data_IF_107196498421
#
_entry.id   IF_107196498421
#
_cell.length_a   1.000
_cell.length_b   1.000
_cell.length_c   1.000
_cell.angle_alpha   90.00
_cell.angle_beta   90.00
_cell.angle_gamma   90.00
#
_symmetry.space_group_name_H-M   'P 1'
#
loop_
_entity.id
_entity.type
_entity.pdbx_description
1 polymer ?
#
# COMPACT_ATOMS: atom_id res chain seq x y z
N UNK A 1 -0.50 8.76 -18.92
CA UNK A 1 -1.77 8.50 -18.33
C UNK A 1 -1.69 6.98 -17.00
N UNK A 2 -0.45 6.41 -17.61
CA UNK A 2 -0.08 5.29 -16.25
C UNK A 2 0.23 6.33 -14.96
N UNK A 3 1.12 7.14 -14.76
CA UNK A 3 1.43 8.27 -13.34
C UNK A 3 -0.33 9.04 -12.77
N UNK A 4 -1.01 9.14 -13.94
CA UNK A 4 -2.18 9.32 -13.47
C UNK A 4 -3.46 8.62 -12.84
N UNK A 5 -2.71 6.63 -13.71
CA UNK A 5 -3.88 5.63 -12.55
C UNK A 5 -3.06 5.35 -11.07
N UNK A 6 -1.83 5.96 -11.47
CA UNK A 6 -1.05 5.29 -10.25
C UNK A 6 -1.36 6.19 -9.22
N UNK A 7 -1.35 7.48 -9.73
CA UNK A 7 -1.67 8.58 -8.56
C UNK A 7 -3.56 8.46 -8.48
N UNK A 8 -4.43 8.37 -8.77
CA UNK A 8 -5.76 7.66 -8.34
C UNK A 8 -5.50 6.67 -7.90
N UNK A 9 -5.21 5.64 -7.66
CA UNK A 9 -5.09 4.30 -7.29
C UNK A 9 -4.39 4.53 -5.95
N UNK A 10 -3.26 4.96 -5.82
CA UNK A 10 -2.82 5.31 -4.73
C UNK A 10 -3.61 6.42 -3.54
N UNK A 11 -4.28 7.84 -4.23
CA UNK A 11 -4.68 8.91 -3.50
C UNK A 11 -6.32 7.19 -2.63
N UNK A 12 -6.58 7.08 -3.85
CA UNK A 12 -7.99 6.37 -3.66
C UNK A 12 -7.57 5.21 -2.06
N UNK A 13 -6.33 4.16 -1.92
CA UNK A 13 -5.98 3.44 -1.38
C UNK A 13 -5.64 4.19 0.01
N UNK A 14 -4.98 5.31 0.40
CA UNK A 14 -5.19 6.01 1.73
C UNK A 14 -6.03 6.37 2.09
N UNK A 15 -7.28 6.66 1.23
CA UNK A 15 -8.37 7.26 1.48
C UNK A 15 -9.14 6.00 2.38
N UNK A 16 -9.04 4.60 1.89
CA UNK A 16 -9.79 3.36 2.45
C UNK A 16 -8.93 2.98 3.65
N UNK A 17 -7.58 3.30 3.43
CA UNK A 17 -6.77 3.03 4.63
C UNK A 17 -7.14 3.70 5.93
N UNK A 18 -7.05 5.54 5.76
CA UNK A 18 -7.61 6.06 6.99
C UNK A 18 -8.92 5.72 6.98
N UNK A 19 -9.81 5.43 6.51
CA UNK A 19 -11.02 4.59 7.21
C UNK A 19 -11.22 3.64 8.00
N UNK A 20 -9.92 3.12 7.37
CA UNK A 20 -9.71 1.64 8.18
C UNK A 20 -9.00 1.90 9.83
N UNK A 21 -8.58 2.81 9.49
CA UNK A 21 -7.91 3.32 10.88
C UNK A 21 -8.76 4.60 11.84
N UNK A 22 -9.18 4.89 11.62
CA UNK A 22 -10.28 5.74 12.00
C UNK A 22 -11.67 4.77 12.52
N UNK A 23 -11.84 3.30 11.70
CA UNK A 23 -12.35 2.44 12.61
C UNK A 23 -11.76 1.73 13.54
N UNK A 24 -10.72 1.80 13.44
CA UNK A 24 -9.49 0.59 14.89
C UNK A 24 -9.39 1.78 15.98
N UNK A 25 -9.51 3.00 15.56
CA UNK A 25 -9.47 3.89 16.92
C UNK A 25 -10.24 4.79 17.42
N UNK A 26 -12.27 4.22 16.66
CA UNK A 26 -12.90 4.51 17.09
C UNK A 26 -13.02 3.24 18.14
N UNK A 27 -12.53 2.00 17.95
CA UNK A 27 -12.75 0.72 18.08
C UNK A 27 -11.94 1.01 19.42
N UNK A 28 -11.25 1.77 19.61
CA UNK A 28 -10.34 1.93 20.82
C UNK A 28 -9.39 1.00 21.05
N UNK A 29 -8.74 0.79 19.86
CA UNK A 29 -7.62 -0.72 19.65
C UNK A 29 -6.62 -0.36 19.60
N UNK A 30 -5.75 -0.90 19.79
CA UNK A 30 -4.00 -0.77 20.16
C UNK A 30 -3.48 -0.64 18.43
N UNK A 31 -2.89 0.41 18.12
CA UNK A 31 -2.40 0.24 16.64
C UNK A 31 -1.10 0.10 17.12
N UNK A 32 -0.54 -0.88 15.94
CA UNK A 32 0.56 -1.45 15.96
C UNK A 32 1.52 -0.25 15.90
N UNK A 33 2.88 -0.21 16.09
CA UNK A 33 4.31 0.15 15.34
C UNK A 33 4.32 0.68 13.82
N UNK A 34 4.20 -0.61 13.12
CA UNK A 34 4.30 -0.94 11.73
C UNK A 34 2.96 -0.39 11.12
N UNK A 35 1.90 0.14 11.91
CA UNK A 35 0.75 0.53 10.96
C UNK A 35 0.71 2.39 10.70
N UNK A 36 1.96 2.84 11.82
CA UNK A 36 2.24 3.83 11.24
C UNK A 36 3.45 4.23 10.04
N UNK A 37 4.28 3.38 10.36
CA UNK A 37 5.38 3.26 9.27
C UNK A 37 4.70 2.91 7.79
N UNK A 38 3.68 2.21 7.70
CA UNK A 38 2.67 1.93 6.69
C UNK A 38 1.88 3.28 6.17
N UNK A 39 1.49 4.17 6.91
CA UNK A 39 0.93 5.44 7.22
C UNK A 39 1.69 6.02 6.79
N UNK A 40 3.05 6.39 7.34
CA UNK A 40 4.21 7.42 6.51
C UNK A 40 4.44 7.10 5.57
N UNK A 41 5.05 5.99 5.01
CA UNK A 41 5.55 5.59 3.71
C UNK A 41 4.48 5.78 2.55
N UNK A 42 3.00 5.91 3.16
CA UNK A 42 1.84 6.32 2.00
C UNK A 42 2.40 7.57 2.00
N UNK A 43 1.95 8.59 2.96
CA UNK A 43 2.19 10.06 2.29
C UNK A 43 3.99 9.97 1.72
N UNK A 44 4.25 9.79 2.28
CA UNK A 44 5.60 9.98 1.21
C UNK A 44 6.00 9.24 0.21
N UNK A 45 5.61 8.55 0.03
CA UNK A 45 5.44 8.29 -1.27
C UNK A 45 4.85 8.84 -2.40
N UNK A 46 3.40 9.40 -1.89
CA UNK A 46 2.53 10.23 -2.91
C UNK A 46 3.27 11.60 -2.81
N UNK A 47 4.25 11.93 -2.05
CA UNK A 47 4.56 13.42 -1.85
C UNK A 47 6.03 13.17 -3.26
N UNK A 48 6.33 12.05 -3.14
CA UNK A 48 7.51 11.59 -4.16
C UNK A 48 6.58 11.72 -5.70
N UNK A 49 5.84 10.86 -5.81
CA UNK A 49 4.78 10.81 -6.87
C UNK A 49 4.65 11.78 -7.05
N UNK A 50 3.87 12.73 -7.04
CA UNK A 50 3.16 14.03 -7.19
C UNK A 50 4.53 14.87 -7.49
N UNK A 51 5.58 15.10 -6.77
CA UNK A 51 6.95 15.67 -7.21
C UNK A 51 7.09 14.81 -8.86
N UNK A 52 7.47 13.89 -8.73
CA UNK A 52 7.74 13.48 -10.42
C UNK A 52 6.88 13.72 -11.19
N UNK A 53 5.46 14.02 -10.87
CA UNK A 53 4.12 14.12 -11.91
C UNK A 53 4.84 15.65 -12.57
N UNK A 54 4.84 16.85 -11.42
CA UNK A 54 5.75 18.16 -11.67
C UNK A 54 6.83 17.86 -12.34
N UNK A 55 7.76 17.86 -12.07
CA UNK A 55 9.58 17.41 -12.32
C UNK A 55 9.52 16.61 -13.87
N UNK A 56 8.72 15.71 -13.61
CA UNK A 56 9.37 14.68 -15.24
C UNK A 56 10.31 13.91 -14.78
N UNK A 57 11.28 13.74 -13.81
CA UNK A 57 12.20 13.61 -13.31
C UNK A 57 11.99 11.84 -12.93
N UNK A 58 12.70 10.84 -13.86
CA UNK A 58 12.71 9.64 -13.92
C UNK A 58 13.36 9.17 -12.53
N UNK A 59 14.40 9.68 -12.38
CA UNK A 59 14.55 9.05 -10.65
C UNK A 59 13.87 9.42 -9.73
N UNK A 60 12.53 10.29 -9.42
CA UNK A 60 11.33 10.46 -8.84
C UNK A 60 10.34 9.31 -8.90
N UNK A 61 10.54 9.29 -9.85
CA UNK A 61 9.70 8.28 -10.81
C UNK A 61 10.22 6.70 -9.90
N UNK A 62 11.48 6.31 -10.10
CA UNK A 62 11.75 5.11 -9.10
C UNK A 62 11.86 5.27 -7.78
N UNK A 63 12.20 6.45 -7.08
CA UNK A 63 12.25 6.84 -5.82
C UNK A 63 10.57 6.25 -5.30
N UNK A 64 9.42 6.99 -6.11
CA UNK A 64 8.31 6.75 -5.37
C UNK A 64 7.74 5.06 -5.56
N UNK A 65 8.18 4.70 -6.49
CA UNK A 65 8.65 3.39 -7.41
C UNK A 65 8.43 2.58 -6.00
N UNK A 66 9.82 2.85 -5.46
CA UNK A 66 10.52 1.95 -4.43
C UNK A 66 9.70 2.42 -3.30
N UNK A 67 9.39 3.25 -2.66
CA UNK A 67 8.70 3.60 -1.50
C UNK A 67 7.31 3.62 -1.46
N UNK A 68 6.62 2.73 -2.52
CA UNK A 68 5.10 2.16 -3.16
C UNK A 68 5.32 0.63 -2.70
N UNK A 69 6.62 0.16 -3.13
CA UNK A 69 7.06 -1.84 -3.28
C UNK A 69 7.24 -1.52 -1.80
N UNK A 70 7.84 -0.89 -0.89
CA UNK A 70 8.00 -0.87 0.96
C UNK A 70 6.51 -0.60 1.58
N UNK A 71 5.98 0.61 1.25
CA UNK A 71 4.57 0.28 1.65
C UNK A 71 3.96 -0.49 1.51
N UNK A 72 3.71 -1.11 0.46
CA UNK A 72 3.02 -2.26 0.34
C UNK A 72 3.49 -3.58 1.12
N UNK A 73 5.10 -3.68 1.27
CA UNK A 73 5.38 -4.64 2.04
C UNK A 73 5.08 -4.83 2.91
N UNK A 74 4.94 -3.48 3.86
CA UNK A 74 4.42 -3.26 5.30
C UNK A 74 3.21 -3.56 5.45
N UNK A 75 2.52 -3.38 4.46
CA UNK A 75 1.12 -3.55 4.58
C UNK A 75 0.78 -5.57 4.28
N UNK A 76 1.40 -6.36 3.80
CA UNK A 76 1.38 -7.29 3.63
C UNK A 76 2.47 -8.32 5.43
N UNK A 77 3.19 -7.61 5.74
CA UNK A 77 3.65 -7.41 6.94
C UNK A 77 2.53 -7.21 8.35
N UNK A 78 1.77 -6.84 8.11
CA UNK A 78 0.25 -6.17 9.19
C UNK A 78 -0.31 -7.31 8.83
N UNK A 79 -0.87 -7.45 7.81
CA UNK A 79 -1.82 -8.71 7.63
C UNK A 79 -1.55 -9.96 8.27
N UNK A 80 -0.09 -10.47 7.83
CA UNK A 80 0.15 -12.00 8.33
C UNK A 80 0.49 -11.60 9.89
N UNK A 81 1.14 -10.23 10.44
CA UNK A 81 1.42 -10.04 11.88
C UNK A 81 0.01 -10.23 12.65
N UNK A 82 -0.90 -9.73 12.17
CA UNK A 82 -1.88 -10.02 12.53
C UNK A 82 -3.13 -11.45 12.60
N UNK A 83 -3.08 -12.06 11.41
CA UNK A 83 -3.48 -13.38 11.23
C UNK A 83 -2.94 -13.93 12.22
N UNK A 84 -1.15 -14.14 12.72
CA UNK A 84 -0.20 -14.93 13.27
C UNK A 84 -1.23 -14.56 14.73
N UNK A 85 -1.07 -13.61 15.37
CA UNK A 85 -1.59 -13.42 16.63
C UNK A 85 -2.85 -13.44 16.81
N UNK A 86 -3.52 -14.11 16.37
CA UNK A 86 -5.36 -14.38 15.95
C UNK A 86 -4.93 -15.91 15.95
N UNK A 87 -4.05 -16.86 15.53
CA UNK A 87 -4.28 -17.90 15.36
C UNK A 87 -2.61 -18.39 15.61
N UNK A 88 -2.28 -18.50 16.95
CA UNK A 88 -0.96 -19.11 17.58
C UNK A 88 -1.09 -20.39 17.73
N UNK A 89 0.05 -21.31 16.89
CA UNK A 89 0.29 -22.36 16.63
C UNK A 89 -0.20 -22.87 14.93
N UNK A 90 -0.72 -22.17 14.06
CA UNK A 90 -1.72 -22.57 13.14
C UNK A 90 -0.23 -22.81 11.98
N UNK A 91 -0.33 -23.97 11.74
CA UNK A 91 0.80 -24.52 10.55
C UNK A 91 0.13 -24.30 8.95
N UNK A 92 1.82 -23.79 8.05
CA UNK A 92 1.43 -24.07 6.55
C UNK A 92 1.70 -22.41 6.40
N UNK A 93 1.22 -22.29 5.13
CA UNK A 93 1.63 -20.84 4.05
C UNK A 93 0.79 -19.61 5.15
N UNK A 94 1.45 -19.03 6.01
CA UNK A 94 1.19 -18.03 6.78
C UNK A 94 0.29 -16.65 5.95
N UNK A 95 1.25 -16.56 4.46
CA UNK A 95 0.37 -15.53 3.68
C UNK A 95 -0.69 -15.76 3.07
N UNK A 96 -0.44 -17.07 2.34
CA UNK A 96 -1.67 -17.80 1.71
C UNK A 96 -2.99 -17.59 2.68
N UNK A 97 -3.10 -17.75 4.03
CA UNK A 97 -3.86 -17.88 5.41
C UNK A 97 -4.32 -16.36 5.45
N UNK A 98 -3.79 -15.67 5.56
CA UNK A 98 -3.52 -14.03 6.09
C UNK A 98 -4.76 -13.50 4.76
N UNK A 99 -4.34 -13.98 3.58
CA UNK A 99 -5.08 -13.33 1.98
C UNK A 99 -6.43 -14.24 2.09
N UNK A 100 -6.43 -15.27 2.55
CA UNK A 100 -7.59 -16.01 2.83
C UNK A 100 -8.62 -15.22 3.78
N UNK A 101 -8.13 -14.86 4.87
CA UNK A 101 -8.39 -14.12 5.60
C UNK A 101 -9.54 -12.93 5.89
N UNK A 102 -8.44 -11.79 5.22
CA UNK A 102 -8.30 -10.65 4.34
C UNK A 102 -9.65 -10.43 3.71
N UNK A 103 -9.96 -11.72 2.48
CA UNK A 103 -10.77 -12.03 1.79
C UNK A 103 -12.16 -11.73 2.05
N UNK A 104 -12.34 -12.55 2.95
CA UNK A 104 -13.63 -12.15 4.13
C UNK A 104 -13.78 -10.88 4.94
N UNK A 105 -13.21 -9.63 4.47
CA UNK A 105 -13.61 -8.35 4.77
C UNK A 105 -13.47 -7.60 4.04
N UNK A 106 -14.44 -7.11 3.68
CA UNK A 106 -14.72 -6.10 2.44
C UNK A 106 -14.03 -5.57 2.02
N UNK A 107 -14.13 -4.20 3.58
CA UNK A 107 -12.91 -3.37 3.32
C UNK A 107 -11.78 -3.25 3.44
N UNK A 108 -11.58 -4.13 4.05
CA UNK A 108 -9.52 -4.80 4.10
C UNK A 108 -9.17 -5.23 2.35
N UNK A 109 -10.13 -6.12 2.09
CA UNK A 109 -10.19 -6.38 0.79
C UNK A 109 -9.99 -5.58 -0.24
N UNK A 110 -11.22 -4.58 0.06
CA UNK A 110 -11.19 -3.31 -1.51
C UNK A 110 -9.46 -2.23 -0.43
N UNK A 111 -8.68 -2.44 0.34
CA UNK A 111 -7.72 -2.00 0.26
C UNK A 111 -6.79 -2.32 -0.17
N UNK A 112 -6.63 -3.84 0.24
CA UNK A 112 -5.97 -4.76 -0.58
C UNK A 112 -5.30 -4.64 -2.12
N UNK A 113 -6.91 -4.76 -2.77
CA UNK A 113 -7.05 -4.87 -4.34
C UNK A 113 -6.63 -3.46 -4.84
N UNK A 114 -6.52 -2.29 -4.21
CA UNK A 114 -6.36 -1.28 -4.97
C UNK A 114 -4.63 -1.28 -4.55
N UNK A 115 -3.64 -1.86 -4.09
CA UNK A 115 -2.35 -1.94 -4.69
C UNK A 115 -1.83 -2.75 -5.80
N UNK A 116 -2.62 -2.88 -6.42
CA UNK A 116 -2.00 -3.96 -7.87
C UNK A 116 -2.29 -2.42 -8.61
N UNK A 117 -3.83 -1.83 -8.16
CA UNK A 117 -3.84 -1.08 -9.32
C UNK A 117 -2.91 0.15 -9.23
N UNK A 118 -2.16 0.23 -8.15
CA UNK A 118 -1.41 1.27 -7.96
C UNK A 118 0.11 1.13 -8.54
N UNK A 119 0.42 0.05 -8.15
CA UNK A 119 1.93 -0.55 -8.22
C UNK A 119 1.99 -1.09 -9.42
N UNK A 120 1.05 -1.41 -10.24
CA UNK A 120 1.61 -1.75 -12.17
C UNK A 120 1.49 -0.93 -13.02
N UNK A 121 1.19 0.21 -12.27
CA UNK A 121 0.86 1.57 -13.22
C UNK A 121 1.91 2.44 -13.06
N UNK A 122 2.53 2.53 -11.63
CA UNK A 122 3.61 2.99 -11.03
C UNK A 122 5.20 2.75 -11.80
N UNK A 123 5.46 1.41 -11.84
CA UNK A 123 6.37 0.21 -12.04
C UNK A 123 6.17 1.19 -13.61
N UNK A 124 5.23 0.50 -15.11
CA UNK A 124 5.38 0.98 -16.10
C UNK A 124 5.43 2.72 -16.16
N UNK A 125 4.76 3.63 -15.08
CA UNK A 125 5.28 4.87 -15.81
C UNK A 125 6.87 5.25 -15.25
N UNK A 126 7.70 4.30 -14.02
CA UNK A 126 9.24 4.22 -14.22
C UNK A 126 9.60 4.12 -14.76
N UNK A 127 9.28 3.08 -15.97
CA UNK A 127 10.10 2.53 -17.11
C UNK A 127 10.11 3.51 -17.78
N UNK A 128 8.85 3.80 -18.64
CA UNK A 128 8.58 4.80 -19.24
C UNK A 128 8.93 6.14 -19.27
N UNK A 129 9.24 6.73 -17.89
CA UNK A 129 10.14 7.64 -17.74
C UNK A 129 11.68 7.96 -18.08
N UNK A 130 12.30 6.32 -17.84
CA UNK A 130 13.61 6.03 -18.02
C UNK A 130 14.01 6.21 -19.37
N UNK A 131 13.06 5.85 -20.40
CA UNK A 131 13.55 6.04 -21.95
C UNK A 131 13.39 7.19 -22.61
N UNK A 132 13.03 7.95 -21.64
CA UNK A 132 13.00 9.43 -22.56
C UNK A 132 12.13 9.72 -23.62
N UNK A 133 10.41 9.45 -23.39
CA UNK A 133 8.60 10.19 -23.61
C UNK A 133 8.52 11.17 -23.47
#
# INVERSE_FOLDING_TARGET
MTATIALVGWILNIVVGLVLLAQLLRARRQIPALAYYHLVTAFVGLGIWIAFMAAGSPVLAWAGFAVLTLHNTFGDKLMVKGWRKRHPGATGNAYLQAAKYTAKRPLTMAHAMLAPVAWFPALAAAVISSWGA
#
